data_IF_448848256558
#
_entry.id   IF_448848256558
#
_cell.length_a   1.000
_cell.length_b   1.000
_cell.length_c   1.000
_cell.angle_alpha   90.00
_cell.angle_beta   90.00
_cell.angle_gamma   90.00
#
_symmetry.space_group_name_H-M   'P 1'
#
loop_
_entity.id
_entity.type
_entity.pdbx_description
1 polymer ?
#
# COMPACT_ATOMS: atom_id res chain seq x y z
N UNK A 1 26.28 -3.45 7.42
CA UNK A 1 24.67 -4.20 6.88
C UNK A 1 25.07 -5.62 7.52
N UNK A 2 24.29 -5.97 8.19
CA UNK A 2 24.08 -7.03 9.18
C UNK A 2 22.87 -7.87 9.29
N UNK A 3 22.90 -7.99 7.44
CA UNK A 3 21.81 -8.96 6.94
C UNK A 3 21.86 -9.38 5.59
N UNK A 4 21.20 -9.56 4.67
CA UNK A 4 21.28 -10.43 3.16
C UNK A 4 23.05 -11.80 3.35
N UNK A 5 22.74 -12.14 4.76
CA UNK A 5 24.07 -13.25 5.06
C UNK A 5 23.66 -14.37 4.10
N UNK A 6 22.18 -14.21 4.09
CA UNK A 6 21.80 -15.60 3.19
C UNK A 6 20.43 -15.20 2.36
N UNK A 7 20.59 -16.09 1.08
CA UNK A 7 19.23 -15.84 0.52
C UNK A 7 18.88 -16.84 -0.82
N UNK A 8 18.33 -17.02 -2.12
CA UNK A 8 18.54 -18.08 -2.78
C UNK A 8 19.44 -18.35 -3.42
N UNK A 9 20.37 -17.10 -3.42
CA UNK A 9 21.75 -17.48 -3.92
C UNK A 9 22.68 -18.90 -3.13
N UNK A 10 22.17 -19.44 -2.14
CA UNK A 10 23.15 -20.17 -1.36
C UNK A 10 22.47 -21.49 -2.22
N UNK A 11 21.12 -21.43 -2.39
CA UNK A 11 21.05 -23.21 -3.25
C UNK A 11 21.74 -23.49 -3.85
N UNK A 12 22.08 -24.78 -3.87
CA UNK A 12 23.01 -25.78 -4.53
C UNK A 12 24.70 -25.32 -4.06
N UNK A 13 24.49 -24.23 -3.03
CA UNK A 13 26.22 -24.18 -3.15
C UNK A 13 26.60 -24.37 -1.56
N UNK A 14 27.10 -25.67 -1.84
CA UNK A 14 27.52 -26.59 -0.45
C UNK A 14 28.61 -26.03 0.80
N UNK A 15 29.23 -24.33 0.23
CA UNK A 15 29.88 -23.76 0.48
C UNK A 15 29.43 -22.38 1.29
N UNK A 16 28.30 -22.29 1.34
CA UNK A 16 27.38 -21.15 1.73
C UNK A 16 26.97 -21.48 2.86
N UNK A 17 26.47 -22.84 3.33
CA UNK A 17 25.73 -23.17 4.22
C UNK A 17 26.51 -23.93 5.19
N UNK A 18 26.95 -23.75 6.32
CA UNK A 18 27.59 -24.29 7.27
C UNK A 18 27.03 -25.38 7.91
N UNK A 19 27.27 -26.60 7.71
CA UNK A 19 26.97 -27.82 8.11
C UNK A 19 25.74 -28.52 6.93
N UNK A 20 25.21 -27.73 6.25
CA UNK A 20 24.81 -28.34 4.79
C UNK A 20 25.54 -28.85 2.95
N UNK A 21 26.21 -29.89 3.68
CA UNK A 21 26.57 -30.43 2.49
C UNK A 21 26.07 -30.52 0.92
N UNK A 22 24.49 -30.73 1.07
CA UNK A 22 23.40 -29.84 -0.02
C UNK A 22 23.46 -28.78 -0.28
N UNK A 23 23.73 -28.00 0.19
CA UNK A 23 23.79 -26.28 -0.14
C UNK A 23 21.83 -26.54 -0.42
N UNK A 24 20.97 -27.07 0.23
CA UNK A 24 19.70 -26.33 0.19
C UNK A 24 18.92 -26.45 1.55
N UNK A 25 19.99 -25.93 2.74
CA UNK A 25 19.10 -25.85 4.00
C UNK A 25 18.80 -24.48 4.07
N UNK A 26 17.49 -24.59 5.13
CA UNK A 26 16.73 -22.69 5.39
C UNK A 26 17.94 -22.08 6.11
N UNK A 27 18.73 -20.85 5.93
CA UNK A 27 19.61 -20.55 6.54
C UNK A 27 18.68 -18.90 6.67
N UNK A 28 18.88 -18.11 7.58
CA UNK A 28 17.79 -17.28 8.18
C UNK A 28 19.20 -15.67 7.61
N UNK A 29 18.73 -14.89 6.27
CA UNK A 29 19.42 -13.74 6.27
C UNK A 29 20.06 -12.72 7.33
N UNK A 30 19.20 -13.04 8.50
CA UNK A 30 19.21 -12.37 9.97
C UNK A 30 19.55 -12.84 10.57
N UNK A 31 20.42 -14.33 10.38
CA UNK A 31 21.01 -14.76 11.87
C UNK A 31 21.53 -14.24 12.73
N UNK A 32 20.87 -14.36 14.25
CA UNK A 32 21.72 -13.00 15.21
C UNK A 32 23.30 -13.79 15.69
N UNK A 33 23.01 -14.75 15.69
CA UNK A 33 24.36 -15.54 16.10
C UNK A 33 25.67 -15.08 14.87
N UNK A 34 25.51 -15.07 13.52
CA UNK A 34 26.37 -14.67 12.65
C UNK A 34 26.56 -13.48 12.52
N UNK A 35 25.75 -12.48 12.70
CA UNK A 35 25.65 -11.10 13.13
C UNK A 35 26.21 -10.53 14.20
N UNK A 36 26.52 -11.31 15.37
CA UNK A 36 27.61 -11.16 16.39
C UNK A 36 29.16 -11.44 15.88
N UNK A 37 29.19 -12.43 14.85
CA UNK A 37 30.30 -13.08 14.85
C UNK A 37 31.04 -11.88 14.06
N UNK A 38 29.98 -11.62 13.22
CA UNK A 38 30.29 -9.93 12.00
C UNK A 38 30.98 -9.23 12.59
N UNK A 39 30.58 -8.63 14.10
CA UNK A 39 30.64 -7.58 14.41
C UNK A 39 31.84 -7.69 15.20
N UNK A 40 32.02 -9.03 15.88
CA UNK A 40 33.67 -9.18 16.51
C UNK A 40 34.23 -9.21 15.64
N UNK A 41 34.09 -9.36 14.48
CA UNK A 41 35.18 -9.53 13.39
C UNK A 41 36.15 -7.67 13.38
N UNK A 42 34.91 -7.05 12.75
CA UNK A 42 34.61 -5.40 12.63
C UNK A 42 35.41 -4.72 13.96
N UNK A 43 35.37 -5.18 15.06
CA UNK A 43 35.80 -4.65 16.55
C UNK A 43 37.18 -5.50 17.10
N UNK A 44 37.35 -6.02 16.22
CA UNK A 44 38.80 -6.82 16.13
C UNK A 44 39.86 -6.42 15.38
N UNK A 45 39.43 -5.88 14.03
CA UNK A 45 39.92 -4.92 13.43
C UNK A 45 40.21 -3.90 13.53
N UNK A 46 40.23 -3.66 14.47
CA UNK A 46 39.89 -2.01 15.66
C UNK A 46 39.44 -0.74 15.63
N UNK A 47 37.76 -1.29 14.88
CA UNK A 47 36.81 -0.20 14.78
C UNK A 47 36.00 -0.35 16.02
N UNK A 48 36.09 0.99 16.81
CA UNK A 48 35.40 1.15 18.31
C UNK A 48 34.06 0.83 17.99
N UNK A 49 33.53 0.06 18.95
CA UNK A 49 31.90 -0.49 18.93
C UNK A 49 30.89 0.88 18.85
N UNK A 50 31.52 1.78 19.94
CA UNK A 50 30.22 2.89 19.60
C UNK A 50 30.35 3.79 18.45
N UNK A 51 31.11 3.52 17.23
CA UNK A 51 31.48 4.23 16.02
C UNK A 51 30.21 3.38 15.04
N UNK A 52 30.34 1.82 15.38
CA UNK A 52 29.85 0.82 14.40
C UNK A 52 27.97 1.07 14.80
N UNK A 53 27.08 1.56 13.56
CA UNK A 53 25.51 1.30 13.66
C UNK A 53 25.01 -0.11 13.08
N UNK A 54 24.44 -0.52 13.57
CA UNK A 54 24.28 -2.12 13.07
C UNK A 54 22.94 -2.46 12.47
N UNK A 55 22.82 -3.62 11.35
CA UNK A 55 21.69 -3.48 10.50
C UNK A 55 20.26 -3.94 11.06
N UNK A 56 19.23 -3.62 11.25
CA UNK A 56 17.95 -4.28 11.10
C UNK A 56 17.35 -3.74 9.76
N UNK A 57 16.19 -4.96 9.78
CA UNK A 57 15.43 -5.00 8.19
C UNK A 57 14.28 -4.74 8.41
N UNK A 58 13.23 -4.27 7.48
CA UNK A 58 12.01 -4.33 7.20
C UNK A 58 11.56 -5.50 5.99
N UNK A 59 12.52 -6.28 5.73
CA UNK A 59 11.90 -7.04 4.46
C UNK A 59 12.54 -8.19 5.39
N UNK A 60 11.78 -9.83 4.47
CA UNK A 60 12.16 -10.97 4.38
C UNK A 60 13.23 -11.53 3.27
N UNK A 61 13.69 -12.66 3.53
CA UNK A 61 13.98 -13.39 2.15
C UNK A 61 13.86 -14.98 2.32
N UNK A 62 12.95 -14.96 1.04
CA UNK A 62 12.36 -16.62 0.91
C UNK A 62 13.62 -17.70 0.54
N UNK A 63 13.28 -18.50 1.01
CA UNK A 63 13.95 -19.71 0.09
C UNK A 63 13.92 -20.13 -1.50
N UNK A 64 13.28 -20.72 -1.40
CA UNK A 64 12.21 -21.34 -3.01
C UNK A 64 11.96 -19.95 -3.49
N UNK A 65 12.10 -19.17 -4.58
CA UNK A 65 12.06 -18.32 -5.01
C UNK A 65 10.87 -17.06 -4.93
N UNK A 66 10.72 -15.70 -4.23
CA UNK A 66 9.40 -15.16 -3.54
C UNK A 66 8.54 -15.29 -4.76
N UNK A 67 7.80 -15.32 -4.46
CA UNK A 67 6.48 -14.26 -5.36
C UNK A 67 6.52 -12.81 -5.87
N UNK A 68 6.38 -11.97 -5.73
CA UNK A 68 6.57 -10.62 -6.36
C UNK A 68 5.24 -9.99 -5.01
N UNK A 69 5.93 -9.05 -3.97
CA UNK A 69 5.51 -9.03 -2.97
C UNK A 69 4.30 -7.48 -4.05
N UNK A 70 3.11 -7.00 -3.64
CA UNK A 70 2.02 -6.48 -4.41
C UNK A 70 2.94 -4.48 -4.52
N UNK A 71 3.82 -4.13 -3.56
CA UNK A 71 4.49 -2.95 -3.31
C UNK A 71 5.77 -3.48 -4.24
N UNK A 72 6.65 -4.45 -3.60
CA UNK A 72 8.06 -4.52 -4.33
C UNK A 72 8.13 -4.97 -5.61
N UNK A 73 7.28 -5.52 -6.07
CA UNK A 73 6.89 -5.99 -7.49
C UNK A 73 8.77 -6.79 -8.13
N UNK A 74 9.27 -7.14 -7.20
CA UNK A 74 10.25 -7.92 -7.30
C UNK A 74 10.52 -8.71 -6.76
N UNK A 75 11.07 -10.33 -7.32
CA UNK A 75 11.13 -11.27 -6.66
C UNK A 75 12.75 -11.36 -5.67
N UNK A 76 12.66 -12.44 -4.88
CA UNK A 76 13.97 -12.77 -4.05
C UNK A 76 13.78 -11.66 -2.55
N UNK A 77 12.71 -11.00 -2.72
CA UNK A 77 12.90 -10.70 -0.97
C UNK A 77 11.51 -9.53 -0.94
N UNK A 78 10.73 -10.21 0.17
CA UNK A 78 9.32 -9.67 0.65
C UNK A 78 9.13 -8.69 1.93
N UNK A 79 8.53 -7.40 1.73
CA UNK A 79 8.70 -6.45 2.57
C UNK A 79 7.89 -6.97 3.65
N UNK A 80 8.49 -6.15 5.46
CA UNK A 80 7.27 -6.47 5.97
C UNK A 80 6.06 -6.31 6.24
N UNK A 81 5.44 -5.29 5.63
CA UNK A 81 4.07 -4.84 5.41
C UNK A 81 3.43 -6.38 4.66
N UNK A 82 3.91 -6.45 3.38
CA UNK A 82 3.97 -7.94 2.41
C UNK A 82 3.60 -8.73 3.58
N UNK A 83 4.64 -9.24 4.24
CA UNK A 83 5.11 -10.36 5.13
C UNK A 83 3.23 -9.95 6.41
N UNK A 84 3.39 -9.11 7.09
CA UNK A 84 1.94 -8.72 7.84
C UNK A 84 0.68 -9.44 7.14
N UNK A 85 0.71 -8.73 5.80
CA UNK A 85 -0.49 -10.01 5.59
C UNK A 85 -0.38 -10.90 4.90
N UNK A 86 0.75 -11.50 4.76
CA UNK A 86 0.45 -13.33 4.38
C UNK A 86 0.61 -13.74 5.91
N UNK A 87 0.56 -13.21 7.10
CA UNK A 87 0.91 -13.61 8.25
C UNK A 87 -1.21 -13.70 8.68
N UNK A 88 -1.47 -12.68 8.28
CA UNK A 88 -3.07 -12.61 8.41
C UNK A 88 -3.87 -13.55 7.20
N UNK A 89 -2.93 -13.82 5.95
CA UNK A 89 -3.96 -15.00 5.40
C UNK A 89 -4.72 -14.14 4.28
N UNK A 90 -4.71 -12.95 4.22
CA UNK A 90 -4.83 -11.75 3.18
C UNK A 90 -4.26 -11.39 1.99
N UNK A 91 -3.36 -11.95 2.31
CA UNK A 91 -2.07 -11.56 0.96
C UNK A 91 -2.52 -12.08 -0.09
N UNK A 92 -2.46 -11.17 -1.18
CA UNK A 92 -2.33 -11.25 -2.68
C UNK A 92 -1.01 -10.88 -3.13
N UNK A 93 -0.35 -12.33 -3.21
CA UNK A 93 0.97 -12.32 -4.20
C UNK A 93 1.00 -12.55 -5.88
N UNK A 94 2.14 -11.72 -6.51
CA UNK A 94 2.11 -12.40 -7.77
C UNK A 94 3.44 -13.47 -8.14
N UNK A 95 3.01 -14.35 -8.92
CA UNK A 95 3.61 -15.12 -9.42
C UNK A 95 4.73 -14.35 -10.74
N UNK A 96 5.68 -15.22 -11.35
CA UNK A 96 6.69 -14.42 -11.99
C UNK A 96 5.97 -14.21 -13.45
N UNK A 97 5.26 -15.09 -13.56
CA UNK A 97 4.13 -15.22 -15.32
C UNK A 97 3.06 -13.87 -14.88
N UNK A 98 3.15 -13.08 -13.29
CA UNK A 98 2.42 -12.26 -13.69
C UNK A 98 0.73 -12.83 -13.12
N UNK A 99 0.95 -14.22 -12.83
CA UNK A 99 -0.66 -14.53 -12.19
C UNK A 99 -0.74 -14.09 -10.36
N UNK A 100 -2.14 -13.91 -10.46
CA UNK A 100 -2.15 -13.44 -9.07
C UNK A 100 -2.43 -14.89 -7.92
N UNK A 101 -1.64 -15.25 -7.03
CA UNK A 101 -1.51 -15.74 -5.81
C UNK A 101 -1.90 -15.65 -4.77
N UNK A 102 -3.26 -15.93 -4.10
CA UNK A 102 -4.35 -15.36 -3.14
C UNK A 102 -3.61 -16.73 -2.02
N UNK A 103 -3.40 -15.92 -1.12
CA UNK A 103 -2.96 -16.64 0.36
C UNK A 103 -3.80 -16.94 0.85
N UNK A 104 -4.51 -18.06 0.92
CA UNK A 104 -5.85 -18.55 1.82
C UNK A 104 -5.61 -19.94 2.80
N UNK A 105 -4.30 -20.16 2.97
CA UNK A 105 -3.92 -21.51 3.67
C UNK A 105 -3.43 -21.37 5.02
N UNK A 106 -2.76 -22.42 5.83
CA UNK A 106 -2.16 -22.70 7.02
C UNK A 106 -0.89 -21.77 7.16
N UNK A 107 -1.37 -20.99 7.70
CA UNK A 107 0.52 -19.72 8.14
C UNK A 107 0.82 -20.22 9.02
N UNK A 108 2.07 -20.74 9.16
CA UNK A 108 2.71 -20.66 10.73
C UNK A 108 3.56 -19.89 10.54
N UNK A 109 4.25 -19.16 11.93
CA UNK A 109 4.98 -17.85 12.53
C UNK A 109 5.57 -18.68 13.57
N UNK A 110 6.33 -18.16 13.43
CA UNK A 110 7.90 -18.42 14.91
C UNK A 110 8.49 -18.12 14.85
N UNK A 111 9.54 -17.79 16.28
CA UNK A 111 11.29 -17.47 16.29
C UNK A 111 11.88 -18.86 16.34
N UNK A 112 12.86 -19.02 15.80
CA UNK A 112 13.78 -19.77 15.57
C UNK A 112 15.13 -19.60 17.09
N UNK A 113 15.88 -20.36 16.89
CA UNK A 113 17.13 -20.09 17.77
C UNK A 113 18.34 -19.64 17.43
N UNK A 114 18.28 -18.95 16.01
CA UNK A 114 19.00 -18.28 15.68
C UNK A 114 18.32 -16.65 15.66
N UNK A 115 17.28 -16.49 16.52
CA UNK A 115 16.40 -15.23 16.83
C UNK A 115 15.98 -14.87 15.63
N UNK A 116 15.67 -15.24 14.76
CA UNK A 116 14.92 -14.85 13.33
C UNK A 116 13.35 -15.49 13.38
N UNK A 117 12.72 -14.81 12.97
CA UNK A 117 11.16 -14.32 12.76
C UNK A 117 10.91 -15.48 11.36
N UNK A 118 10.48 -16.47 11.66
CA UNK A 118 9.78 -17.24 10.49
C UNK A 118 8.44 -17.59 10.09
N UNK A 119 8.06 -17.02 8.93
CA UNK A 119 6.95 -17.51 8.18
C UNK A 119 6.94 -18.71 7.44
N UNK A 120 5.77 -19.30 7.27
CA UNK A 120 5.17 -20.67 6.31
C UNK A 120 4.01 -20.79 6.12
N UNK A 121 4.28 -20.73 4.94
CA UNK A 121 2.47 -20.64 3.86
C UNK A 121 2.62 -21.35 2.56
N UNK A 122 2.00 -21.82 1.98
CA UNK A 122 1.48 -22.49 0.76
C UNK A 122 2.28 -23.63 1.10
N UNK A 123 2.26 -24.55 2.08
CA UNK A 123 3.08 -25.49 2.39
C UNK A 123 4.91 -25.86 2.48
N UNK A 124 5.51 -24.69 1.70
CA UNK A 124 6.84 -25.08 0.89
C UNK A 124 7.07 -23.53 1.00
N UNK A 125 6.62 -22.68 0.91
CA UNK A 125 7.17 -21.07 1.08
C UNK A 125 7.63 -21.07 2.59
N UNK A 126 8.96 -20.39 2.64
CA UNK A 126 9.71 -19.88 3.91
C UNK A 126 10.00 -18.76 4.15
N UNK A 127 9.92 -18.04 5.01
CA UNK A 127 10.23 -16.47 4.67
C UNK A 127 11.26 -16.26 6.24
N UNK A 128 12.74 -16.17 6.29
CA UNK A 128 12.86 -15.26 7.31
C UNK A 128 12.76 -13.93 7.14
N UNK A 129 12.58 -13.20 8.16
CA UNK A 129 12.93 -11.69 8.40
C UNK A 129 12.81 -10.97 9.99
N UNK A 130 12.62 -9.85 10.01
CA UNK A 130 12.72 -9.71 11.91
C UNK A 130 11.57 -8.97 12.09
N UNK A 131 10.39 -9.55 12.86
CA UNK A 131 9.88 -8.54 13.44
C UNK A 131 10.30 -7.33 14.14
N UNK A 132 8.54 -6.58 14.61
CA UNK A 132 9.44 -4.86 15.53
C UNK A 132 9.94 -5.47 16.95
N UNK A 133 8.93 -6.56 17.51
CA UNK A 133 9.73 -6.86 19.04
C UNK A 133 11.02 -7.39 18.78
N UNK A 134 11.15 -8.20 17.69
CA UNK A 134 12.96 -8.55 17.44
C UNK A 134 13.80 -7.52 17.56
N UNK A 135 13.56 -6.70 16.44
CA UNK A 135 14.01 -5.14 15.83
C UNK A 135 14.59 -4.70 17.31
N UNK A 136 13.60 -4.12 18.17
CA UNK A 136 13.46 -3.96 19.97
C UNK A 136 14.60 -4.61 20.67
N UNK A 137 14.93 -6.29 20.56
CA UNK A 137 15.43 -6.71 21.59
C UNK A 137 17.03 -6.52 20.98
N UNK A 138 17.18 -6.79 19.38
CA UNK A 138 18.11 -6.29 18.80
C UNK A 138 18.84 -5.03 19.25
N UNK A 139 18.17 -4.37 19.58
CA UNK A 139 18.61 -2.77 19.80
C UNK A 139 19.10 -2.65 21.16
N UNK A 140 18.32 -3.37 21.96
CA UNK A 140 19.18 -3.43 23.14
C UNK A 140 20.24 -4.64 23.16
N UNK A 141 20.15 -5.58 22.40
CA UNK A 141 21.43 -6.25 22.63
C UNK A 141 22.90 -5.17 22.08
N UNK A 142 22.77 -4.86 21.11
CA UNK A 142 23.89 -3.67 20.35
C UNK A 142 24.13 -2.64 21.38
N UNK A 143 23.01 -2.00 22.33
CA UNK A 143 23.15 -1.25 23.34
C UNK A 143 24.07 -2.14 24.52
N UNK A 144 23.80 -3.58 24.80
CA UNK A 144 24.83 -3.89 25.95
C UNK A 144 26.56 -4.44 25.40
N UNK A 145 26.28 -4.13 24.11
CA UNK A 145 27.68 -4.21 23.71
C UNK A 145 28.37 -3.14 23.44
N UNK A 146 27.75 -1.65 23.71
CA UNK A 146 28.32 -0.40 23.55
C UNK A 146 28.20 -0.31 21.71
N UNK A 147 28.02 -0.80 20.83
CA UNK A 147 27.47 -0.40 19.52
C UNK A 147 26.36 1.32 19.81
N UNK A 148 26.74 1.37 18.43
CA UNK A 148 26.28 3.10 18.20
C UNK A 148 24.90 3.19 17.64
N UNK A 149 24.24 2.24 17.74
CA UNK A 149 22.84 2.08 17.72
C UNK A 149 22.33 1.37 16.31
N UNK A 150 20.97 1.56 15.42
CA UNK A 150 20.78 0.75 14.79
C UNK A 150 20.22 1.51 13.69
N UNK A 151 20.55 0.68 12.38
CA UNK A 151 19.43 1.42 10.84
C UNK A 151 18.97 0.50 10.61
N UNK A 152 17.60 0.37 10.11
CA UNK A 152 16.73 -0.24 9.27
C UNK A 152 16.80 0.06 7.89
N UNK A 153 16.81 -1.02 7.43
CA UNK A 153 16.58 -1.31 5.72
C UNK A 153 15.40 -2.07 5.52
N UNK A 154 14.33 -0.99 4.94
CA UNK A 154 14.12 0.04 4.93
C UNK A 154 12.44 0.40 5.43
N UNK A 155 12.39 2.05 5.34
CA UNK A 155 11.12 2.91 5.65
C UNK A 155 9.92 2.43 5.27
N UNK A 156 9.94 2.10 3.65
CA UNK A 156 8.99 2.20 2.85
C UNK A 156 8.80 0.85 2.93
N UNK A 157 8.98 -0.02 3.35
CA UNK A 157 9.06 -2.26 3.49
C UNK A 157 8.08 -2.18 5.05
N UNK A 158 8.50 -1.51 5.80
CA UNK A 158 7.95 -1.37 7.24
C UNK A 158 6.30 -1.40 7.40
N UNK A 159 5.40 -0.98 6.79
CA UNK A 159 4.09 -0.89 6.76
C UNK A 159 3.45 -0.94 5.67
N UNK A 160 2.20 -1.20 5.19
CA UNK A 160 1.37 -0.12 3.93
C UNK A 160 0.75 1.30 4.66
N UNK A 161 1.92 2.25 4.14
CA UNK A 161 1.35 4.00 4.37
C UNK A 161 0.36 4.07 2.88
N UNK A 162 -0.47 3.84 2.68
CA UNK A 162 -1.88 4.48 1.93
C UNK A 162 -1.30 6.10 1.75
N UNK A 163 -1.65 6.28 0.61
CA UNK A 163 -2.12 8.08 0.59
C UNK A 163 -3.29 7.93 1.81
N UNK A 164 -2.83 8.05 2.82
CA UNK A 164 -3.85 7.56 4.21
C UNK A 164 -5.05 8.72 4.09
N UNK A 165 -4.66 9.69 3.02
CA UNK A 165 -5.49 10.91 3.28
C UNK A 165 -6.81 10.13 2.60
N UNK A 166 -8.38 10.74 3.46
CA UNK A 166 -9.49 10.37 3.25
C UNK A 166 -9.80 10.91 1.81
N UNK A 167 -9.28 10.50 0.88
CA UNK A 167 -9.85 10.55 -0.24
C UNK A 167 -10.71 9.51 -0.97
N UNK A 168 -11.72 10.64 -1.78
CA UNK A 168 -12.31 9.46 -2.24
C UNK A 168 -11.51 7.78 -3.05
N UNK A 169 -12.26 6.75 -3.12
CA UNK A 169 -11.54 5.63 -3.92
C UNK A 169 -12.02 5.30 -4.80
N UNK A 170 -11.81 5.12 -6.15
CA UNK A 170 -12.42 4.69 -7.39
C UNK A 170 -11.78 3.16 -7.49
N UNK A 171 -12.91 2.52 -7.69
CA UNK A 171 -12.38 0.68 -7.70
C UNK A 171 -12.15 0.58 -9.10
N UNK A 172 -13.37 1.59 -10.50
CA UNK A 172 -13.48 1.13 -11.38
C UNK A 172 -12.58 2.03 -12.19
N UNK A 173 -11.71 2.89 -12.00
CA UNK A 173 -11.08 3.39 -12.74
C UNK A 173 -11.79 4.81 -12.97
N UNK A 174 -12.10 4.99 -12.70
CA UNK A 174 -13.30 6.96 -12.78
C UNK A 174 -13.46 7.41 -11.70
N UNK A 175 -12.41 8.58 -12.42
CA UNK A 175 -12.57 9.82 -11.03
C UNK A 175 -12.61 10.82 -12.02
N UNK A 176 -12.38 12.03 -11.69
CA UNK A 176 -12.36 13.90 -12.42
C UNK A 176 -11.65 14.46 -11.00
N UNK A 177 -10.53 15.40 -11.60
CA UNK A 177 -9.90 16.40 -10.53
C UNK A 177 -8.61 16.28 -11.10
N UNK A 178 -8.06 17.43 -10.49
CA UNK A 178 -6.51 17.52 -10.35
C UNK A 178 -5.67 15.78 -9.64
N UNK A 179 -6.63 15.45 -8.99
CA UNK A 179 -5.99 14.37 -8.07
C UNK A 179 -6.36 13.12 -9.03
N UNK A 180 -7.20 13.21 -10.10
CA UNK A 180 -7.66 12.18 -10.36
C UNK A 180 -6.13 11.41 -11.77
N UNK A 181 -5.43 10.99 -11.24
CA UNK A 181 -4.27 10.50 -12.02
C UNK A 181 -4.03 8.67 -12.43
N UNK A 182 -4.22 8.61 -13.77
CA UNK A 182 -4.52 7.52 -14.15
C UNK A 182 -5.61 6.36 -13.61
N UNK A 183 -6.60 7.17 -13.73
CA UNK A 183 -8.27 6.72 -13.05
C UNK A 183 -8.15 6.49 -11.83
N UNK A 184 -7.35 6.75 -10.97
CA UNK A 184 -7.43 6.43 -9.58
C UNK A 184 -7.27 8.18 -8.50
N UNK A 185 -7.99 7.77 -7.57
CA UNK A 185 -7.96 9.37 -6.77
C UNK A 185 -6.77 9.00 -5.63
N UNK A 186 -5.59 9.91 -5.95
CA UNK A 186 -4.57 10.35 -5.29
C UNK A 186 -4.77 11.67 -4.24
N UNK A 187 -5.95 12.26 -3.85
CA UNK A 187 -5.87 13.33 -3.30
C UNK A 187 -7.21 14.45 -3.16
N UNK A 188 -7.38 15.35 -2.32
CA UNK A 188 -8.85 15.82 -1.92
C UNK A 188 -9.50 16.35 -3.18
N UNK A 189 -8.99 16.85 -4.41
CA UNK A 189 -9.48 17.86 -5.64
C UNK A 189 -9.83 16.46 -6.61
N UNK A 190 -9.95 15.50 -5.81
CA UNK A 190 -10.89 14.22 -6.81
C UNK A 190 -12.58 13.90 -6.40
N UNK A 191 -12.78 13.33 -7.45
CA UNK A 191 -13.83 13.01 -7.23
C UNK A 191 -14.04 11.48 -7.92
N UNK A 192 -14.99 10.74 -6.66
CA UNK A 192 -15.10 8.91 -7.84
C UNK A 192 -16.47 8.99 -8.56
N UNK A 193 -16.49 8.90 -9.68
CA UNK A 193 -17.51 8.26 -9.95
C UNK A 193 -17.88 6.91 -10.50
N UNK A 194 -19.26 6.38 -10.31
CA UNK A 194 -19.57 5.37 -10.55
C UNK A 194 -21.28 4.99 -10.93
N UNK A 195 -22.09 4.24 -10.31
CA UNK A 195 -23.44 4.08 -11.17
C UNK A 195 -24.13 2.82 -10.59
N UNK A 196 -25.57 2.35 -10.31
CA UNK A 196 -25.86 1.48 -10.36
C UNK A 196 -27.30 1.05 -11.15
N UNK A 197 -27.58 0.05 -10.66
CA UNK A 197 -28.24 -0.70 -11.93
C UNK A 197 -27.83 -1.92 -13.15
N UNK A 198 -28.97 -2.83 -13.85
CA UNK A 198 -27.86 -3.64 -14.71
C UNK A 198 -27.55 -2.89 -15.72
N UNK A 199 -27.73 -1.59 -15.78
CA UNK A 199 -27.11 -0.84 -17.09
C UNK A 199 -25.44 -0.53 -16.78
N UNK A 200 -24.83 -0.28 -15.39
CA UNK A 200 -23.93 0.01 -15.24
C UNK A 200 -22.75 -1.09 -15.16
N UNK A 201 -21.52 -0.33 -15.86
CA UNK A 201 -20.59 -1.79 -16.43
C UNK A 201 -19.67 -0.69 -16.20
N UNK A 202 -18.32 -1.50 -15.54
CA UNK A 202 -17.04 -0.26 -14.76
C UNK A 202 -17.37 1.28 -14.75
N UNK A 203 -18.67 1.44 -14.00
CA UNK A 203 -18.84 2.58 -13.40
C UNK A 203 -19.76 3.45 -14.66
N UNK A 204 -19.57 2.71 -15.55
CA UNK A 204 -20.62 3.69 -16.74
C UNK A 204 -21.62 3.48 -17.39
N UNK A 205 -22.67 3.99 -17.09
CA UNK A 205 -24.33 4.10 -18.01
C UNK A 205 -23.79 3.58 -19.05
N UNK A 206 -24.18 2.79 -19.68
CA UNK A 206 -24.21 2.19 -20.82
C UNK A 206 -25.55 1.58 -21.87
N UNK A 207 -26.63 1.28 -20.67
CA UNK A 207 -28.24 1.29 -21.08
C UNK A 207 -28.73 2.62 -20.16
N UNK A 208 -30.45 2.13 -20.64
CA UNK A 208 -31.10 3.10 -19.85
C UNK A 208 -31.45 2.78 -18.31
N UNK A 209 -31.55 1.37 -17.94
CA UNK A 209 -31.83 0.73 -16.50
C UNK A 209 -29.99 1.09 -16.01
N UNK A 210 -29.69 2.37 -15.88
CA UNK A 210 -28.85 2.85 -14.71
C UNK A 210 -29.07 4.31 -14.45
N UNK A 211 -28.89 4.46 -12.70
CA UNK A 211 -28.35 5.70 -12.25
C UNK A 211 -27.22 6.05 -12.00
N UNK A 212 -26.60 7.32 -12.29
CA UNK A 212 -25.56 7.54 -12.52
C UNK A 212 -25.14 8.29 -10.59
N UNK A 213 -23.96 7.81 -10.35
CA UNK A 213 -23.31 7.73 -9.15
C UNK A 213 -22.31 8.68 -8.59
N UNK A 214 -22.13 9.62 -7.91
CA UNK A 214 -20.81 10.54 -7.72
C UNK A 214 -20.52 11.07 -6.41
N UNK A 215 -19.18 10.79 -6.03
CA UNK A 215 -19.24 11.69 -4.78
C UNK A 215 -17.89 12.08 -4.39
N UNK A 216 -17.41 13.03 -3.29
CA UNK A 216 -16.49 13.24 -2.90
C UNK A 216 -16.40 13.18 -1.20
N UNK A 217 -14.70 13.04 -1.32
CA UNK A 217 -14.64 13.24 0.50
C UNK A 217 -14.37 12.02 1.48
N UNK A 218 -14.05 11.64 2.48
CA UNK A 218 -14.32 10.39 3.22
C UNK A 218 -15.38 9.83 3.07
N UNK A 219 -15.20 8.28 2.67
CA UNK A 219 -16.04 7.43 2.82
C UNK A 219 -17.14 7.68 1.37
N UNK A 220 -16.52 8.21 0.31
CA UNK A 220 -16.64 7.62 -1.07
C UNK A 220 -16.09 6.92 -1.38
N UNK A 221 -17.34 5.97 -2.31
CA UNK A 221 -16.24 4.48 -2.55
C UNK A 221 -17.09 4.29 -3.78
N UNK A 222 -16.56 4.05 -4.98
CA UNK A 222 -17.09 4.21 -6.27
C UNK A 222 -18.21 4.69 -7.08
N UNK A 223 -18.17 6.08 -6.25
CA UNK A 223 -19.22 6.88 -6.43
C UNK A 223 -20.18 7.02 -5.28
N UNK A 224 -20.11 5.84 -4.52
CA UNK A 224 -21.48 5.97 -3.71
C UNK A 224 -20.78 6.58 -2.28
N UNK A 225 -21.67 6.86 -1.92
CA UNK A 225 -21.36 7.25 0.11
C UNK A 225 -21.38 6.15 1.29
N UNK A 226 -20.88 5.70 1.75
CA UNK A 226 -21.00 4.63 2.80
C UNK A 226 -21.05 5.52 4.12
N UNK A 227 -20.99 6.76 4.79
CA UNK A 227 -20.51 7.22 5.38
C UNK A 227 -20.30 8.49 5.84
N UNK A 228 -20.04 9.01 7.01
CA UNK A 228 -20.03 10.62 7.44
C UNK A 228 -18.66 10.64 6.61
N UNK A 229 -18.45 12.24 6.20
CA UNK A 229 -17.74 12.96 5.48
C UNK A 229 -17.66 12.81 3.85
N UNK A 230 -18.38 11.93 3.72
CA UNK A 230 -18.92 11.91 2.17
C UNK A 230 -20.20 12.43 1.43
N UNK A 231 -19.77 13.75 0.70
CA UNK A 231 -20.15 14.31 -0.54
C UNK A 231 -20.89 14.14 -1.50
N UNK A 232 -21.99 14.57 -1.77
CA UNK A 232 -22.66 14.17 -3.09
C UNK A 232 -23.05 15.58 -3.82
N UNK A 233 -22.75 16.58 -3.86
CA UNK A 233 -22.93 18.07 -3.93
C UNK A 233 -21.89 18.77 -3.83
N UNK A 234 -21.61 19.90 -4.29
CA UNK A 234 -20.78 21.22 -3.87
C UNK A 234 -18.84 20.65 -4.18
N UNK A 235 -18.33 21.43 -3.30
CA UNK A 235 -16.74 21.27 -3.83
C UNK A 235 -16.13 21.02 -2.71
N UNK A 236 -14.67 20.15 -3.56
CA UNK A 236 -13.42 19.66 -2.44
C UNK A 236 -12.56 20.12 -3.06
N UNK A 237 -10.69 20.28 -1.88
CA UNK A 237 -9.92 20.33 -2.31
C UNK A 237 -9.77 22.16 -1.27
N UNK A 238 -8.65 22.52 -1.49
CA UNK A 238 -7.95 23.76 -0.56
C UNK A 238 -8.69 25.01 -1.11
N UNK A 239 -9.03 25.00 -2.19
CA UNK A 239 -9.60 26.45 -2.68
C UNK A 239 -11.30 26.26 -3.22
N UNK A 240 -11.84 25.38 -2.32
CA UNK A 240 -13.51 25.32 -2.04
C UNK A 240 -13.91 26.29 -0.78
N UNK A 241 -14.62 26.99 -1.40
CA UNK A 241 -15.56 28.12 -0.52
C UNK A 241 -16.62 27.32 -0.08
N UNK A 242 -17.32 27.68 1.08
CA UNK A 242 -17.99 27.45 2.26
C UNK A 242 -19.33 27.12 1.25
N UNK A 243 -19.65 27.69 0.24
CA UNK A 243 -20.79 28.18 -0.14
C UNK A 243 -20.89 27.08 -1.45
N UNK A 244 -19.64 26.22 -1.66
CA UNK A 244 -19.23 25.11 -2.29
C UNK A 244 -19.03 25.63 -4.04
N UNK A 245 -17.97 26.65 -3.74
CA UNK A 245 -17.91 27.37 -5.70
C UNK A 245 -16.29 27.37 -5.32
N UNK A 246 -15.43 26.98 -6.67
CA UNK A 246 -14.51 27.17 -6.50
C UNK A 246 -13.75 28.18 -6.45
N UNK A 247 -12.74 28.39 -5.58
CA UNK A 247 -12.37 30.28 -5.82
C UNK A 247 -11.05 29.81 -6.68
N UNK A 248 -10.15 28.82 -6.50
CA UNK A 248 -9.45 28.77 -7.67
C UNK A 248 -9.03 27.52 -8.01
N UNK A 249 -7.53 26.87 -8.73
CA UNK A 249 -7.56 26.08 -9.29
C UNK A 249 -7.40 24.74 -8.70
N UNK A 250 -7.15 24.34 -7.25
CA UNK A 250 -6.79 23.46 -6.88
C UNK A 250 -8.40 23.16 -5.65
N UNK A 251 -9.28 22.99 -6.75
CA UNK A 251 -10.64 23.11 -6.24
C UNK A 251 -11.94 22.12 -7.45
N UNK A 252 -12.28 20.84 -6.40
CA UNK A 252 -13.25 20.01 -8.18
C UNK A 252 -14.46 20.76 -7.54
N UNK A 253 -15.45 20.73 -7.86
CA UNK A 253 -17.15 20.51 -7.65
C UNK A 253 -17.59 19.60 -8.43
N UNK A 254 -18.73 18.99 -7.44
CA UNK A 254 -19.81 17.98 -8.01
C UNK A 254 -20.77 18.54 -8.07
N UNK A 255 -21.81 18.17 -8.89
CA UNK A 255 -23.40 18.30 -8.98
C UNK A 255 -24.23 16.95 -9.32
N UNK A 256 -25.74 17.70 -10.16
CA UNK A 256 -26.37 16.96 -11.02
C UNK A 256 -27.04 17.89 -11.78
N UNK A 257 -27.96 17.36 -13.28
CA UNK A 257 -28.66 18.27 -13.59
C UNK A 257 -29.75 17.15 -14.35
N UNK A 258 -31.06 17.31 -14.57
CA UNK A 258 -31.79 16.86 -15.47
C UNK A 258 -33.19 16.72 -14.54
N UNK A 259 -34.51 16.50 -14.34
CA UNK A 259 -35.33 16.24 -13.87
C UNK A 259 -35.80 15.12 -12.95
N UNK A 260 -34.40 14.66 -12.13
CA UNK A 260 -34.45 13.36 -11.38
C UNK A 260 -33.07 13.94 -10.36
N UNK A 261 -32.67 15.27 -10.89
CA UNK A 261 -31.74 15.76 -9.81
C UNK A 261 -32.23 16.47 -8.96
N UNK A 262 -32.21 16.30 -7.74
CA UNK A 262 -32.32 16.80 -6.58
C UNK A 262 -30.92 17.95 -6.32
N UNK A 263 -30.88 19.15 -6.80
CA UNK A 263 -29.88 20.32 -6.90
C UNK A 263 -29.58 20.69 -5.18
N UNK A 264 -30.27 20.58 -4.06
CA UNK A 264 -29.69 20.40 -2.97
C UNK A 264 -28.68 19.55 -2.21
N UNK A 265 -29.40 18.11 -2.52
CA UNK A 265 -28.60 16.90 -2.47
C UNK A 265 -27.38 16.55 -2.83
N UNK A 266 -27.52 16.95 -4.46
CA UNK A 266 -27.16 16.45 -5.75
C UNK A 266 -27.23 14.63 -5.88
N UNK A 267 -28.57 14.22 -4.97
CA UNK A 267 -28.61 13.08 -5.30
C UNK A 267 -30.00 12.79 -7.01
N UNK A 268 -28.85 11.89 -7.47
CA UNK A 268 -29.94 11.58 -8.41
C UNK A 268 -30.95 10.02 -8.36
N UNK A 269 -31.80 10.17 -8.57
CA UNK A 269 -33.40 9.34 -8.24
C UNK A 269 -33.70 8.46 -9.76
N UNK A 270 -33.03 9.05 -10.72
CA UNK A 270 -33.52 8.35 -12.29
C UNK A 270 -32.62 8.64 -13.42
N UNK A 271 -33.50 8.17 -14.27
CA UNK A 271 -32.01 8.67 -15.60
C UNK A 271 -32.51 9.79 -16.32
N UNK A 272 -33.17 10.49 -16.04
CA UNK A 272 -33.52 12.01 -16.39
C UNK A 272 -32.23 12.85 -15.48
N UNK A 273 -31.22 12.36 -14.81
CA UNK A 273 -29.91 12.57 -13.61
C UNK A 273 -28.84 12.18 -14.43
N UNK A 274 -28.43 13.42 -14.65
CA UNK A 274 -26.43 13.32 -15.20
C UNK A 274 -25.51 14.07 -13.70
N UNK A 275 -24.80 12.87 -13.43
CA UNK A 275 -23.69 13.68 -12.74
C UNK A 275 -22.82 13.98 -13.32
N UNK A 276 -22.52 15.48 -12.95
CA UNK A 276 -21.24 16.18 -13.47
C UNK A 276 -20.40 16.64 -12.48
N UNK A 277 -18.76 16.96 -12.73
CA UNK A 277 -17.91 17.22 -12.29
C UNK A 277 -16.87 18.29 -12.62
N UNK A 278 -16.41 19.74 -12.69
CA UNK A 278 -15.93 20.61 -12.96
C UNK A 278 -14.58 21.09 -11.91
N UNK A 279 -13.68 20.91 -12.62
CA UNK A 279 -12.37 21.57 -11.85
C UNK A 279 -12.10 23.55 -12.21
N UNK A 280 -11.43 23.63 -10.87
CA UNK A 280 -10.84 25.17 -10.72
C UNK A 280 -12.25 26.14 -10.56
N UNK A 281 -11.18 27.69 -11.24
CA UNK A 281 -11.76 29.13 -10.78
C UNK A 281 -13.11 28.85 -11.40
N UNK A 282 -14.56 29.43 -10.38
CA UNK A 282 -15.31 29.44 -11.28
C UNK A 282 -16.42 28.05 -11.44
N UNK A 283 -15.63 27.06 -11.03
CA UNK A 283 -16.59 25.79 -11.25
C UNK A 283 -17.35 25.86 -9.78
N UNK A 284 -18.85 25.63 -9.81
CA UNK A 284 -19.99 25.42 -8.79
C UNK A 284 -20.83 24.49 -9.01
N UNK A 285 -21.53 23.31 -7.86
CA UNK A 285 -21.87 22.47 -8.05
C UNK A 285 -21.75 21.50 -9.43
N UNK A 286 -20.41 21.08 -10.35
CA UNK A 286 -20.17 20.77 -11.62
C UNK A 286 -20.50 21.04 -12.50
N UNK A 287 -20.96 22.58 -12.46
CA UNK A 287 -21.40 23.59 -13.62
C UNK A 287 -20.02 24.72 -13.88
N UNK A 288 -19.74 24.82 -14.83
CA UNK A 288 -18.70 25.91 -15.27
C UNK A 288 -19.38 27.36 -15.37
N UNK A 289 -19.59 28.09 -14.24
CA UNK A 289 -20.07 30.03 -14.79
C UNK A 289 -19.02 30.60 -15.05
N UNK A 290 -18.50 30.16 -16.70
CA UNK A 290 -17.85 31.07 -17.22
C UNK A 290 -16.21 31.64 -16.45
N UNK A 291 -15.29 31.64 -16.78
CA UNK A 291 -13.81 32.12 -16.62
C UNK A 291 -12.91 30.41 -16.78
N UNK A 292 -12.07 30.20 -16.12
CA UNK A 292 -10.54 29.31 -16.81
C UNK A 292 -11.34 27.70 -16.20
N UNK A 293 -12.35 27.92 -15.72
CA UNK A 293 -12.87 26.43 -15.33
C UNK A 293 -12.64 25.52 -16.57
N UNK A 294 -11.82 24.06 -15.59
CA UNK A 294 -11.85 23.04 -16.55
C UNK A 294 -13.10 22.07 -16.52
N UNK A 295 -14.10 22.07 -17.51
CA UNK A 295 -14.95 21.14 -17.85
C UNK A 295 -13.94 19.83 -19.03
#
# INVERSE_FOLDING_TARGET
MTYDLHGQWDYAHPFSDAGCPGGNCFQSHVNLTETLGALSMVTKAGVPSNKVVVGVTSYGRPLAGAYLGPCTNTSGYIGNAEIADIIAGTATLRAVDGSIVEVTGNVQSYRDDSYSDIVVYDDTQWIAYMADDNKAIRTQVYAAYNFGGTTDWAVDLQTFVGDAGNWPRASNGQCKGSDCVDGQCVGTACISLGCDGPGCVAGVCTTTNCTSKACAGSNCVSGVCSGPGCKTVGCSGPDCGADGKCTDSNCVSLGCSGEDCDAATGICSGIDCGKSACGGRSCQNGVCEGGSASC
#
